data_IF_723779264307
#
_entry.id   IF_723779264307
#
_cell.length_a   1.000
_cell.length_b   1.000
_cell.length_c   1.000
_cell.angle_alpha   90.00
_cell.angle_beta   90.00
_cell.angle_gamma   90.00
#
_symmetry.space_group_name_H-M   'P 1'
#
loop_
_entity.id
_entity.type
_entity.pdbx_description
1 polymer ?
#
# COMPACT_ATOMS: atom_id res chain seq x y z
N UNK A 1 15.64 10.21 10.17
CA UNK A 1 14.73 9.27 9.08
C UNK A 1 15.46 8.64 7.96
N UNK A 2 15.93 7.65 8.38
CA UNK A 2 16.84 6.50 7.22
C UNK A 2 15.07 6.08 6.37
N UNK A 3 15.76 6.17 5.10
CA UNK A 3 15.22 6.19 4.17
C UNK A 3 14.97 4.40 3.69
N UNK A 4 13.82 3.97 4.16
CA UNK A 4 13.54 2.26 4.59
C UNK A 4 13.40 1.57 2.97
N UNK A 5 13.77 2.54 1.97
CA UNK A 5 13.85 2.24 0.16
C UNK A 5 15.27 1.88 -0.07
N UNK A 6 16.46 2.67 0.58
CA UNK A 6 17.57 2.46 -0.36
C UNK A 6 18.10 0.91 -0.62
N UNK A 7 17.96 -0.06 0.05
CA UNK A 7 18.40 -1.64 -0.04
C UNK A 7 17.58 -2.06 -1.56
N UNK A 8 16.25 -1.70 -1.39
CA UNK A 8 15.38 -2.59 -2.62
C UNK A 8 15.89 -1.98 -3.66
N UNK A 9 15.95 -2.69 -4.20
CA UNK A 9 16.30 -2.38 -6.06
C UNK A 9 14.96 -1.83 -6.81
N UNK A 10 15.38 -0.86 -7.81
CA UNK A 10 14.98 -0.03 -8.54
C UNK A 10 14.01 -0.54 -9.06
N UNK A 11 13.93 -1.50 -9.93
CA UNK A 11 12.93 -2.28 -10.53
C UNK A 11 11.77 -3.21 -9.82
N UNK A 12 12.20 -3.34 -8.20
CA UNK A 12 10.95 -3.50 -7.04
C UNK A 12 10.72 -2.54 -6.83
N UNK A 13 11.26 -1.35 -6.17
CA UNK A 13 10.39 0.13 -5.85
C UNK A 13 9.49 0.45 -6.79
N UNK A 14 9.95 0.66 -7.83
CA UNK A 14 9.49 0.75 -9.42
C UNK A 14 7.84 0.25 -9.35
N UNK A 15 7.74 -0.98 -9.72
CA UNK A 15 6.93 -2.27 -9.75
C UNK A 15 5.70 -2.12 -8.45
N UNK A 16 6.38 -1.96 -7.68
CA UNK A 16 5.29 -1.59 -6.13
C UNK A 16 5.24 -0.57 -6.12
N UNK A 17 5.72 0.64 -6.85
CA UNK A 17 4.80 1.84 -6.77
C UNK A 17 3.62 1.67 -7.61
N UNK A 18 3.64 1.01 -9.33
CA UNK A 18 3.12 0.92 -9.48
C UNK A 18 1.36 -0.11 -9.29
N UNK A 19 1.78 -0.92 -8.34
CA UNK A 19 0.94 -1.89 -7.88
C UNK A 19 0.38 -0.81 -6.67
N UNK A 20 0.57 -0.15 -6.29
CA UNK A 20 -0.05 0.53 -5.07
C UNK A 20 -0.46 1.90 -6.02
N UNK A 21 -0.26 2.37 -6.65
CA UNK A 21 -1.08 3.13 -7.71
C UNK A 21 -2.53 2.54 -8.01
N UNK A 22 -2.40 1.33 -8.64
CA UNK A 22 -3.56 0.39 -9.25
C UNK A 22 -4.43 0.20 -7.96
N UNK A 23 -3.96 -0.22 -7.11
CA UNK A 23 -4.96 -0.50 -5.74
C UNK A 23 -5.26 0.94 -5.13
N UNK A 24 -4.55 1.77 -5.31
CA UNK A 24 -5.78 3.40 -5.07
C UNK A 24 -6.78 4.06 -6.22
N UNK A 25 -6.29 3.60 -6.99
CA UNK A 25 -7.43 3.73 -7.95
C UNK A 25 -8.29 2.37 -7.38
N UNK A 26 -8.56 0.50 -7.71
CA UNK A 26 -9.55 0.15 -7.74
C UNK A 26 -10.54 0.10 -5.94
N UNK A 27 -9.66 1.25 -5.40
CA UNK A 27 -10.20 1.66 -3.86
C UNK A 27 -11.69 2.91 -4.24
N UNK A 28 -11.30 4.33 -5.67
CA UNK A 28 -12.53 4.73 -5.91
C UNK A 28 -13.23 4.34 -5.88
N UNK A 29 -13.57 2.65 -6.25
CA UNK A 29 -14.80 2.23 -7.09
C UNK A 29 -15.57 1.24 -5.60
N UNK A 30 -14.99 1.75 -4.38
CA UNK A 30 -15.71 0.88 -3.16
C UNK A 30 -16.46 1.91 -3.02
N UNK A 31 -18.16 1.72 -2.48
CA UNK A 31 -18.87 2.40 -1.50
C UNK A 31 -18.30 3.03 -0.10
N UNK A 32 -18.05 4.20 -0.20
CA UNK A 32 -17.92 4.56 1.08
C UNK A 32 -18.89 3.98 2.74
N UNK A 33 -20.00 3.71 2.41
CA UNK A 33 -20.26 2.71 3.22
C UNK A 33 -20.30 1.51 3.77
N UNK A 34 -19.22 1.28 2.73
CA UNK A 34 -18.54 -0.55 2.32
C UNK A 34 -17.89 -0.50 3.86
N UNK A 35 -18.34 -2.60 4.61
CA UNK A 35 -17.93 -2.97 5.51
C UNK A 35 -16.46 -2.84 5.28
N UNK A 36 -15.86 -3.18 4.19
CA UNK A 36 -14.81 -3.17 3.43
C UNK A 36 -13.66 -1.96 4.71
N UNK A 37 -14.19 -0.68 3.99
CA UNK A 37 -13.24 0.30 5.40
C UNK A 37 -13.16 -0.23 6.56
N UNK A 38 -13.96 -0.34 7.24
CA UNK A 38 -14.07 -1.26 8.71
C UNK A 38 -12.98 -2.02 9.11
N UNK A 39 -12.85 -3.01 7.97
CA UNK A 39 -11.86 -4.21 7.64
C UNK A 39 -10.32 -3.88 8.01
N UNK A 40 -10.52 -2.61 6.52
CA UNK A 40 -8.79 -2.21 6.30
C UNK A 40 -8.46 -1.50 7.51
N UNK A 41 -9.28 -0.66 8.12
CA UNK A 41 -8.64 0.37 8.91
C UNK A 41 -8.07 -0.30 10.26
N UNK A 42 -8.30 -1.95 10.73
CA UNK A 42 -7.55 -1.94 11.40
C UNK A 42 -6.87 -3.53 11.12
N UNK A 43 -6.38 -3.33 9.76
CA UNK A 43 -5.19 -4.17 9.59
C UNK A 43 -4.38 -3.79 8.94
N UNK A 44 -2.78 -4.20 9.13
CA UNK A 44 -1.57 -3.88 8.13
C UNK A 44 -1.99 -4.58 6.88
N UNK A 45 -1.67 -4.03 5.58
CA UNK A 45 -1.52 -4.50 4.43
C UNK A 45 -0.30 -5.21 4.09
N UNK A 46 -0.20 -5.97 3.27
CA UNK A 46 1.41 -6.47 2.67
C UNK A 46 1.22 -6.35 1.13
N UNK A 47 1.84 -5.73 0.39
CA UNK A 47 1.73 -6.37 -1.44
C UNK A 47 3.27 -6.64 -1.04
N UNK A 48 2.78 -7.66 -2.04
CA UNK A 48 4.67 -8.46 -2.25
C UNK A 48 4.91 -8.63 -3.74
N UNK A 49 6.38 -8.10 -3.84
CA UNK A 49 6.66 -7.80 -5.12
C UNK A 49 8.14 -8.72 -5.24
N UNK A 50 8.42 -9.35 -5.99
CA UNK A 50 9.41 -10.25 -6.22
C UNK A 50 9.92 -10.49 -5.53
N UNK A 51 9.22 -11.08 -3.84
CA UNK A 51 10.30 -11.24 -2.81
C UNK A 51 10.38 -10.69 -2.03
N UNK A 52 9.84 -9.73 -2.10
CA UNK A 52 9.75 -8.15 -0.78
C UNK A 52 8.23 -7.81 -0.46
N UNK A 53 8.39 -7.21 0.70
CA UNK A 53 7.27 -7.50 0.83
C UNK A 53 6.88 -6.50 1.59
N UNK A 54 5.99 -5.13 0.73
CA UNK A 54 5.70 -3.95 1.73
C UNK A 54 4.50 -3.74 2.25
N UNK A 55 4.87 -3.35 3.55
CA UNK A 55 3.61 -2.89 4.12
C UNK A 55 3.25 -1.83 4.33
N UNK A 56 2.04 -1.79 3.91
CA UNK A 56 1.06 -0.37 3.86
C UNK A 56 0.03 -0.37 4.57
N UNK A 57 -0.52 0.93 5.01
CA UNK A 57 -1.85 1.33 5.71
C UNK A 57 -2.69 2.14 5.04
N UNK A 58 -3.97 1.89 4.57
CA UNK A 58 -4.97 2.69 3.90
C UNK A 58 -5.77 3.52 4.82
N UNK A 59 -5.40 4.87 4.26
CA UNK A 59 -6.49 6.03 4.99
C UNK A 59 -7.98 5.87 4.42
N UNK A 60 -8.73 5.91 4.49
CA UNK A 60 -9.94 6.08 3.99
C UNK A 60 -10.55 7.49 3.55
N UNK A 61 -10.02 8.17 4.20
CA UNK A 61 -10.92 9.30 4.45
C UNK A 61 -9.88 10.05 2.86
N UNK A 62 -8.28 9.59 2.72
CA UNK A 62 -8.02 10.13 1.70
C UNK A 62 -7.62 9.13 0.81
N UNK A 63 -7.93 8.16 0.95
CA UNK A 63 -7.76 7.59 -0.30
C UNK A 63 -6.16 6.97 -0.43
N UNK A 64 -5.48 7.33 1.09
CA UNK A 64 -4.07 7.22 0.83
C UNK A 64 -3.29 6.05 1.36
N UNK A 65 -2.25 5.61 0.64
CA UNK A 65 -1.41 4.41 0.82
C UNK A 65 -0.29 5.41 2.14
N UNK A 66 -0.15 4.62 3.51
CA UNK A 66 0.75 5.31 4.40
C UNK A 66 1.83 4.10 4.83
N UNK A 67 2.32 4.61 5.65
CA UNK A 67 3.66 3.63 6.26
C UNK A 67 3.88 2.45 5.61
N UNK A 68 4.50 2.65 4.11
CA UNK A 68 5.18 1.85 3.52
C UNK A 68 6.51 1.62 3.88
N UNK A 69 6.75 0.51 4.67
CA UNK A 69 8.04 -0.57 4.88
C UNK A 69 8.38 -1.59 4.18
N UNK A 70 9.10 -1.57 3.62
CA UNK A 70 10.10 -2.56 3.01
C UNK A 70 10.69 -3.44 3.88
N UNK A 71 10.46 -5.43 4.25
CA UNK A 71 11.19 -6.10 4.88
C UNK A 71 11.71 -7.38 3.74
#
# INVERSE_FOLDING_TARGET
MASLFTDVPEAVRVEARSRLEEITLALQEIPPDSPFWASVQVSQLCLVVRGWSFFYEIEPETLRVTNVRAK
#
